data_IF_242235133753
#
_entry.id   IF_242235133753
#
_cell.length_a   1.000
_cell.length_b   1.000
_cell.length_c   1.000
_cell.angle_alpha   90.00
_cell.angle_beta   90.00
_cell.angle_gamma   90.00
#
_symmetry.space_group_name_H-M   'P 1'
#
loop_
_entity.id
_entity.type
_entity.pdbx_description
1 polymer ?
#
# COMPACT_ATOMS: atom_id res chain seq x y z
N UNK A 1 -14.65 -50.80 79.21
CA UNK A 1 -13.86 -49.40 79.30
C UNK A 1 -13.69 -48.98 78.19
N UNK A 2 -13.95 -47.44 77.68
CA UNK A 2 -14.65 -46.70 76.77
C UNK A 2 -13.49 -46.09 76.38
N UNK A 3 -12.73 -46.14 75.46
CA UNK A 3 -12.01 -45.20 74.89
C UNK A 3 -12.23 -44.40 73.69
N UNK A 4 -12.52 -43.35 73.56
CA UNK A 4 -13.07 -42.35 72.79
C UNK A 4 -11.86 -41.71 71.95
N UNK A 5 -11.43 -42.38 70.34
CA UNK A 5 -10.76 -41.44 69.18
C UNK A 5 -11.84 -40.26 68.93
N UNK A 6 -11.06 -39.39 69.15
CA UNK A 6 -11.70 -38.27 68.52
C UNK A 6 -10.85 -38.25 67.13
N UNK A 7 -11.37 -38.04 66.24
CA UNK A 7 -11.44 -38.02 64.83
C UNK A 7 -11.44 -36.51 64.06
N UNK A 8 -9.99 -35.80 64.04
CA UNK A 8 -10.05 -34.35 63.92
C UNK A 8 -10.10 -34.48 61.57
N UNK A 9 -11.29 -33.63 61.30
CA UNK A 9 -11.29 -33.41 59.96
C UNK A 9 -10.42 -32.48 59.60
N UNK A 10 -9.51 -32.88 58.80
CA UNK A 10 -9.02 -31.65 58.08
C UNK A 10 -9.54 -31.12 57.27
N UNK A 11 -9.92 -30.26 57.43
CA UNK A 11 -10.70 -29.25 56.04
C UNK A 11 -9.64 -28.59 55.27
N UNK A 12 -9.69 -28.72 53.91
CA UNK A 12 -8.46 -28.73 53.06
C UNK A 12 -9.51 -27.61 52.25
N UNK A 13 -9.30 -26.22 52.65
CA UNK A 13 -9.92 -25.37 51.62
C UNK A 13 -8.95 -24.61 50.54
N UNK A 14 -9.71 -25.85 49.27
CA UNK A 14 -9.11 -25.25 48.03
C UNK A 14 -9.69 -24.23 47.71
N UNK A 15 -8.71 -22.90 47.81
CA UNK A 15 -8.89 -21.71 47.06
C UNK A 15 -8.67 -22.06 45.49
N UNK A 16 -9.90 -21.61 44.64
CA UNK A 16 -9.50 -21.83 43.51
C UNK A 16 -9.34 -20.31 43.10
N UNK A 17 -8.25 -20.29 43.12
CA UNK A 17 -7.61 -18.46 41.78
C UNK A 17 -8.72 -18.74 40.53
N UNK A 18 -9.53 -17.98 40.72
CA UNK A 18 -10.20 -17.59 39.22
C UNK A 18 -9.17 -16.92 38.77
N UNK A 19 -8.30 -17.45 37.96
CA UNK A 19 -7.30 -16.18 37.11
C UNK A 19 -8.35 -16.01 35.61
N UNK A 20 -9.09 -14.79 36.23
CA UNK A 20 -9.89 -13.81 35.01
C UNK A 20 -9.00 -13.37 33.82
N UNK A 21 -8.62 -14.64 33.30
CA UNK A 21 -8.34 -14.32 31.46
C UNK A 21 -9.27 -13.49 30.90
N UNK A 22 -9.13 -11.82 31.08
CA UNK A 22 -9.30 -11.20 30.25
C UNK A 22 -9.12 -10.94 28.70
N UNK A 23 -10.25 -11.22 27.93
CA UNK A 23 -9.77 -11.53 26.53
C UNK A 23 -9.30 -10.16 25.90
N UNK A 24 -7.75 -10.46 25.49
CA UNK A 24 -7.41 -9.44 25.03
C UNK A 24 -8.02 -8.98 23.62
N UNK A 25 -9.08 -7.57 24.35
CA UNK A 25 -9.54 -6.80 23.32
C UNK A 25 -8.34 -6.64 21.73
N UNK A 26 -7.78 -7.16 21.35
CA UNK A 26 -7.21 -6.59 20.30
C UNK A 26 -7.90 -5.87 19.56
N UNK A 27 -7.82 -4.53 19.62
CA UNK A 27 -8.07 -3.55 19.29
C UNK A 27 -8.48 -3.81 17.54
N UNK A 28 -9.61 -4.04 16.87
CA UNK A 28 -9.75 -4.00 15.63
C UNK A 28 -9.05 -3.15 14.84
N UNK A 29 -7.66 -3.44 13.95
CA UNK A 29 -6.83 -2.85 13.41
C UNK A 29 -7.63 -1.43 13.08
N UNK A 30 -6.81 -0.36 13.54
CA UNK A 30 -7.98 1.25 13.02
C UNK A 30 -7.07 1.80 11.76
N UNK A 31 -7.35 2.26 10.96
CA UNK A 31 -6.59 3.39 9.91
C UNK A 31 -5.99 4.27 10.22
N UNK A 32 -4.37 3.83 9.65
CA UNK A 32 -3.55 4.34 9.96
C UNK A 32 -2.72 5.18 8.72
N UNK A 33 -1.90 6.20 8.94
CA UNK A 33 -1.64 7.01 8.31
C UNK A 33 0.02 6.20 7.64
N UNK A 34 0.58 5.68 6.99
CA UNK A 34 1.92 5.99 6.03
C UNK A 34 2.22 7.08 4.94
N UNK A 35 3.29 6.82 4.42
CA UNK A 35 3.40 7.86 3.50
C UNK A 35 4.38 6.89 2.79
N UNK A 36 3.92 7.50 1.50
CA UNK A 36 4.25 7.02 0.07
C UNK A 36 5.73 7.86 -0.40
N UNK A 37 6.84 7.25 -0.96
CA UNK A 37 8.16 7.69 -1.05
C UNK A 37 7.58 8.96 -2.15
N UNK A 38 6.86 8.53 -3.37
CA UNK A 38 6.87 9.30 -4.30
C UNK A 38 6.14 10.62 -3.87
N UNK A 39 5.89 11.06 -2.87
CA UNK A 39 5.64 12.63 -2.51
C UNK A 39 6.31 13.05 -2.12
N UNK A 40 8.08 12.74 -2.16
CA UNK A 40 9.38 13.06 -2.72
C UNK A 40 9.88 12.87 -3.42
N UNK A 41 9.29 12.77 -4.46
CA UNK A 41 9.74 12.71 -5.67
C UNK A 41 10.86 13.49 -6.63
N UNK A 42 10.41 14.86 -6.07
CA UNK A 42 11.15 16.43 -6.54
C UNK A 42 13.44 15.87 -6.18
N UNK A 43 12.49 15.79 -4.47
CA UNK A 43 13.72 15.79 -3.73
C UNK A 43 14.79 14.41 -4.30
N UNK A 44 14.34 13.82 -4.16
CA UNK A 44 14.70 12.52 -4.88
C UNK A 44 15.37 12.50 -6.16
N UNK A 45 14.71 13.06 -7.00
CA UNK A 45 15.22 13.23 -8.41
C UNK A 45 16.39 14.41 -8.15
N UNK A 46 16.18 15.15 -7.52
CA UNK A 46 17.06 16.33 -7.58
C UNK A 46 17.78 15.95 -7.27
N UNK A 47 18.29 14.53 -6.01
CA UNK A 47 19.58 14.83 -5.39
C UNK A 47 19.84 14.96 -4.02
N UNK A 48 18.76 16.12 -3.57
CA UNK A 48 18.65 16.39 -2.27
C UNK A 48 18.09 15.84 -1.37
N UNK A 49 17.83 14.39 -1.54
CA UNK A 49 17.46 13.45 -0.87
C UNK A 49 17.91 12.15 -0.86
N UNK A 50 18.42 11.48 -0.23
CA UNK A 50 18.80 10.18 -0.65
C UNK A 50 17.59 9.51 -0.29
N UNK A 51 17.43 8.40 -0.81
CA UNK A 51 16.81 6.70 -0.92
C UNK A 51 16.86 6.07 0.44
N UNK A 52 18.04 6.12 1.04
CA UNK A 52 18.36 5.70 2.19
C UNK A 52 17.95 6.24 3.33
N UNK A 53 17.53 7.66 3.29
CA UNK A 53 17.04 8.52 4.87
C UNK A 53 15.27 8.50 4.75
N UNK A 54 14.42 7.94 3.79
CA UNK A 54 13.49 8.03 3.71
C UNK A 54 12.82 7.57 4.72
N UNK A 55 13.03 6.55 5.48
CA UNK A 55 12.77 5.99 6.89
C UNK A 55 12.75 7.59 7.69
N UNK A 56 14.02 7.83 7.74
CA UNK A 56 14.47 8.93 9.20
C UNK A 56 13.73 10.08 8.80
N UNK A 57 13.46 10.44 7.33
CA UNK A 57 13.29 11.85 7.13
C UNK A 57 11.01 11.51 7.62
N UNK A 58 10.14 10.68 6.99
CA UNK A 58 9.41 10.27 7.32
C UNK A 58 9.04 10.31 8.98
N UNK A 59 9.75 9.72 9.80
CA UNK A 59 9.83 9.87 10.75
C UNK A 59 9.98 10.81 11.63
N UNK A 60 11.30 11.36 11.33
CA UNK A 60 11.55 12.56 11.82
C UNK A 60 10.79 13.99 11.51
N UNK A 61 10.54 14.32 10.35
CA UNK A 61 10.15 15.18 9.89
C UNK A 61 8.43 15.29 9.70
N UNK A 62 8.16 14.32 9.84
CA UNK A 62 6.47 14.26 9.87
C UNK A 62 5.87 13.14 10.55
N UNK A 63 6.93 12.85 11.33
CA UNK A 63 6.07 11.71 12.73
C UNK A 63 5.54 10.60 11.95
N UNK A 64 5.52 10.27 11.25
CA UNK A 64 5.22 8.81 10.68
C UNK A 64 6.16 7.59 10.81
N UNK A 65 5.74 6.85 11.10
CA UNK A 65 6.00 5.42 11.32
C UNK A 65 5.97 4.40 10.07
N UNK A 66 5.13 4.68 9.24
CA UNK A 66 4.90 3.56 8.14
C UNK A 66 5.38 3.64 6.21
N UNK A 67 6.25 2.92 5.89
CA UNK A 67 6.53 3.74 4.99
C UNK A 67 5.84 3.11 3.61
N UNK A 68 6.09 3.35 2.52
CA UNK A 68 5.59 2.58 1.20
C UNK A 68 6.64 3.10 0.27
N UNK A 69 7.19 2.37 -0.39
CA UNK A 69 8.86 2.49 -1.01
C UNK A 69 7.79 2.40 -2.70
N UNK A 70 8.83 3.16 -3.46
CA UNK A 70 9.07 3.41 -5.05
C UNK A 70 10.11 2.59 -5.37
N UNK A 71 9.98 1.36 -6.39
CA UNK A 71 11.13 0.53 -6.91
C UNK A 71 12.25 1.63 -7.49
N UNK A 72 11.79 2.38 -8.83
CA UNK A 72 12.55 3.67 -8.97
C UNK A 72 13.59 4.33 -8.48
N UNK A 73 13.11 4.09 -7.04
CA UNK A 73 13.61 5.49 -6.06
C UNK A 73 15.45 4.33 -5.31
N UNK A 74 15.20 3.07 -5.66
CA UNK A 74 16.25 2.27 -5.02
C UNK A 74 17.63 2.69 -5.96
N UNK A 75 18.26 3.44 -4.87
CA UNK A 75 19.62 3.39 -5.86
C UNK A 75 20.09 4.97 -5.65
N UNK A 76 18.89 5.54 -5.26
CA UNK A 76 19.14 7.04 -5.15
C UNK A 76 19.10 7.54 -6.59
N UNK A 77 18.46 7.03 -7.85
CA UNK A 77 18.90 7.64 -9.03
C UNK A 77 20.09 7.71 -9.82
N UNK A 78 21.20 7.04 -8.80
CA UNK A 78 22.82 7.55 -9.23
C UNK A 78 23.23 6.11 -9.68
N UNK A 79 22.22 4.58 -9.41
CA UNK A 79 22.48 3.66 -10.40
C UNK A 79 21.23 2.86 -10.71
N UNK A 80 21.49 1.74 -11.73
CA UNK A 80 20.29 0.99 -11.97
C UNK A 80 19.14 0.59 -11.03
N UNK A 81 17.96 0.89 -10.85
CA UNK A 81 17.39 0.58 -9.40
C UNK A 81 16.98 -0.70 -9.54
N UNK A 82 16.78 -1.89 -10.96
CA UNK A 82 16.62 -3.03 -10.66
C UNK A 82 17.79 -3.79 -10.48
N UNK A 83 19.21 -3.50 -10.42
CA UNK A 83 20.23 -4.19 -9.33
C UNK A 83 20.28 -3.85 -8.05
N UNK A 84 19.50 -2.64 -7.52
CA UNK A 84 19.70 -1.77 -6.29
C UNK A 84 18.93 -3.02 -5.49
N UNK A 85 17.62 -3.32 -6.60
CA UNK A 85 16.58 -4.46 -5.91
C UNK A 85 17.11 -5.65 -5.93
N UNK A 86 18.48 -6.12 -6.25
CA UNK A 86 19.17 -7.20 -6.08
C UNK A 86 20.02 -7.30 -5.03
N UNK A 87 20.65 -6.22 -4.86
CA UNK A 87 21.78 -5.65 -4.12
C UNK A 87 21.86 -5.81 -2.67
N UNK A 88 22.19 -7.21 -1.55
CA UNK A 88 21.82 -7.86 -0.46
C UNK A 88 22.75 -6.46 0.57
N UNK A 89 23.31 -5.87 0.18
CA UNK A 89 24.10 -5.18 0.97
C UNK A 89 23.64 -3.89 1.18
N UNK A 90 22.92 -2.80 0.11
CA UNK A 90 21.80 -2.14 -0.20
C UNK A 90 20.65 -2.39 0.41
N UNK A 91 20.25 -3.55 0.55
CA UNK A 91 18.98 -3.82 0.68
C UNK A 91 18.89 -4.03 3.00
N UNK A 92 20.18 -4.69 2.91
CA UNK A 92 20.36 -4.58 4.27
C UNK A 92 20.39 -3.35 5.15
N UNK A 93 21.30 -2.11 4.22
CA UNK A 93 21.64 -1.07 4.59
C UNK A 93 20.05 0.20 5.25
N UNK A 94 19.40 -0.50 4.07
CA UNK A 94 17.84 0.25 4.27
C UNK A 94 16.82 -0.32 5.11
N UNK A 95 16.84 -1.56 5.26
CA UNK A 95 16.51 -2.83 6.17
C UNK A 95 16.97 -1.79 8.21
N UNK A 96 18.32 -1.65 7.95
CA UNK A 96 18.43 -1.15 9.34
C UNK A 96 18.48 0.28 9.32
N UNK A 97 18.33 1.05 8.53
CA UNK A 97 17.78 2.52 9.11
C UNK A 97 16.30 2.50 9.06
N UNK A 98 15.70 1.79 8.50
CA UNK A 98 14.33 1.76 9.02
C UNK A 98 13.79 1.14 10.22
N UNK A 99 15.23 0.17 10.66
CA UNK A 99 14.73 0.11 11.86
C UNK A 99 15.30 0.82 13.01
N UNK A 100 16.47 1.59 12.73
CA UNK A 100 17.57 2.40 13.45
C UNK A 100 16.04 3.78 14.21
N UNK A 101 15.57 3.73 13.11
CA UNK A 101 14.38 5.43 12.60
C UNK A 101 13.14 4.83 13.70
N UNK A 102 12.84 3.66 13.77
CA UNK A 102 11.80 3.01 14.48
C UNK A 102 10.72 3.33 13.47
N UNK A 103 10.34 2.52 12.27
CA UNK A 103 9.40 2.80 11.29
C UNK A 103 9.66 1.09 10.62
N UNK A 104 8.19 0.95 10.13
CA UNK A 104 7.91 -0.17 9.85
C UNK A 104 7.62 -0.11 7.94
N UNK A 105 8.26 -0.59 7.61
CA UNK A 105 8.46 -1.03 5.88
C UNK A 105 7.25 -2.14 5.75
N UNK A 106 6.00 -0.97 5.08
CA UNK A 106 4.75 -1.44 4.16
C UNK A 106 4.59 -1.94 3.24
N UNK A 107 5.48 -1.11 1.91
CA UNK A 107 4.99 -1.49 0.96
C UNK A 107 6.12 -1.45 -0.24
N UNK A 108 6.06 -1.94 -1.25
CA UNK A 108 7.14 -1.69 -2.93
C UNK A 108 5.62 -1.43 -3.59
N UNK A 109 6.18 0.33 -4.55
CA UNK A 109 5.61 0.39 -5.37
C UNK A 109 6.64 -0.20 -6.62
N UNK A 110 5.99 -1.18 -7.21
CA UNK A 110 6.78 -1.58 -8.88
C UNK A 110 6.38 -1.04 -10.10
N UNK A 111 7.50 0.07 -10.46
CA UNK A 111 6.85 0.64 -12.13
C UNK A 111 8.29 0.05 -12.76
N UNK A 112 8.01 -0.14 -13.91
CA UNK A 112 9.07 -0.11 -15.28
C UNK A 112 9.75 -1.34 -15.09
N UNK A 113 8.62 -2.72 -14.71
CA UNK A 113 9.54 -4.09 -15.00
C UNK A 113 8.87 -4.73 -15.81
N UNK A 114 8.28 -3.74 -17.36
CA UNK A 114 7.69 -4.36 -18.15
C UNK A 114 5.73 -4.12 -17.84
N UNK A 115 4.96 -4.51 -18.82
CA UNK A 115 3.62 -4.77 -18.79
C UNK A 115 2.89 -5.78 -18.52
N UNK A 116 2.06 -5.89 -17.51
CA UNK A 116 1.36 -7.31 -16.52
C UNK A 116 0.07 -7.59 -17.60
N UNK A 117 -0.45 -6.48 -18.50
CA UNK A 117 -1.72 -6.51 -18.70
C UNK A 117 -1.73 -6.77 -20.54
N UNK A 118 -0.01 -6.82 -21.26
CA UNK A 118 0.25 -7.16 -22.41
C UNK A 118 -0.28 -7.85 -22.92
N UNK A 119 -0.98 -8.09 -24.00
CA UNK A 119 -1.76 -9.67 -24.71
C UNK A 119 -0.42 -10.37 -25.35
N UNK A 120 0.97 -10.27 -25.56
CA UNK A 120 1.68 -10.67 -26.06
C UNK A 120 2.47 -12.20 -24.55
N UNK A 121 2.69 -13.00 -25.01
CA UNK A 121 2.41 -14.17 -23.94
C UNK A 121 4.21 -13.78 -23.73
N UNK A 122 4.99 -13.67 -24.18
CA UNK A 122 6.76 -13.95 -24.08
C UNK A 122 6.95 -12.42 -23.33
N UNK A 123 6.17 -11.47 -23.62
CA UNK A 123 6.47 -9.95 -22.90
C UNK A 123 5.94 -9.95 -21.43
N UNK A 124 4.68 -10.46 -21.78
CA UNK A 124 3.90 -10.69 -20.50
C UNK A 124 4.72 -11.59 -19.12
N UNK A 125 5.48 -12.69 -19.87
CA UNK A 125 5.57 -13.53 -18.69
C UNK A 125 7.13 -13.03 -18.37
N UNK A 126 7.88 -12.23 -19.62
CA UNK A 126 8.83 -11.82 -18.96
C UNK A 126 8.69 -10.61 -17.63
N UNK A 127 7.82 -10.05 -17.95
CA UNK A 127 7.20 -8.90 -17.01
C UNK A 127 6.91 -9.67 -15.90
N UNK A 128 5.86 -10.56 -16.06
CA UNK A 128 6.18 -11.29 -14.61
C UNK A 128 7.06 -11.84 -13.63
N UNK A 129 8.39 -12.14 -14.08
CA UNK A 129 9.53 -12.75 -13.89
C UNK A 129 10.15 -12.10 -13.35
N UNK A 130 9.94 -10.49 -14.01
CA UNK A 130 11.18 -9.10 -13.67
C UNK A 130 10.79 -8.57 -12.14
N UNK A 131 9.08 -8.95 -11.76
CA UNK A 131 8.30 -8.48 -10.83
C UNK A 131 8.49 -9.37 -9.15
N UNK A 132 9.17 -10.17 -9.76
CA UNK A 132 9.51 -11.54 -8.67
C UNK A 132 10.80 -10.95 -8.10
N UNK A 133 11.40 -10.27 -8.37
CA UNK A 133 12.87 -9.60 -7.73
C UNK A 133 12.10 -8.85 -6.72
N UNK A 134 11.17 -8.01 -6.74
CA UNK A 134 10.81 -6.73 -5.93
C UNK A 134 9.70 -7.46 -4.94
N UNK A 135 9.12 -8.94 -5.01
CA UNK A 135 8.55 -9.23 -4.28
C UNK A 135 9.65 -10.04 -3.11
N UNK A 136 10.51 -10.68 -3.19
CA UNK A 136 11.88 -11.20 -2.55
C UNK A 136 12.19 -9.62 -2.11
N UNK A 137 12.73 -8.64 -2.53
CA UNK A 137 13.14 -7.54 -1.88
C UNK A 137 12.14 -7.12 -0.60
N UNK A 138 10.90 -7.04 -0.83
CA UNK A 138 9.88 -6.78 -0.10
C UNK A 138 9.63 -7.72 1.31
N UNK A 139 9.69 -9.11 0.79
CA UNK A 139 10.38 -9.83 1.55
C UNK A 139 11.58 -9.62 2.56
N UNK A 140 12.44 -9.17 1.92
CA UNK A 140 13.89 -9.01 3.08
C UNK A 140 13.79 -7.73 3.61
N UNK A 141 12.53 -6.57 3.38
CA UNK A 141 12.75 -5.63 3.84
C UNK A 141 11.47 -5.10 5.09
N UNK A 142 10.86 -6.67 5.25
CA UNK A 142 9.98 -7.04 6.41
C UNK A 142 8.29 -6.31 5.72
N UNK A 143 8.29 -6.32 4.44
CA UNK A 143 7.17 -5.46 3.77
C UNK A 143 5.64 -6.71 3.79
N UNK A 144 4.99 -6.05 3.67
CA UNK A 144 3.50 -7.19 3.52
C UNK A 144 2.73 -6.62 2.41
N UNK A 145 3.28 -6.20 1.36
CA UNK A 145 2.51 -5.54 0.09
C UNK A 145 3.83 -5.10 -0.83
N UNK A 146 3.32 -5.55 -2.13
CA UNK A 146 3.82 -5.17 -3.19
C UNK A 146 2.92 -4.43 -4.18
N UNK A 147 2.77 -3.61 -4.55
CA UNK A 147 2.15 -2.69 -5.65
C UNK A 147 2.53 -2.73 -6.85
N UNK A 148 1.85 -3.66 -8.20
CA UNK A 148 1.65 -3.61 -9.42
C UNK A 148 0.52 -2.57 -10.34
N UNK A 149 1.04 -2.58 -11.31
CA UNK A 149 0.13 -1.69 -12.26
C UNK A 149 -0.31 -2.71 -13.81
N UNK A 150 -1.11 -2.61 -14.14
CA UNK A 150 -1.82 -3.18 -15.14
C UNK A 150 -1.73 -2.13 -16.36
N UNK A 151 -0.56 -2.03 -16.70
CA UNK A 151 -0.26 -1.40 -17.79
C UNK A 151 -0.02 -2.60 -19.03
N UNK A 152 -0.80 -2.33 -20.80
CA UNK A 152 -0.50 -3.50 -21.44
C UNK A 152 -1.25 -2.53 -22.99
N UNK A 153 -0.94 -3.33 -24.00
CA UNK A 153 -1.63 -3.12 -25.12
C UNK A 153 -2.32 -4.28 -25.49
N UNK A 154 -3.64 -3.83 -26.14
CA UNK A 154 -3.98 -4.56 -27.00
C UNK A 154 -6.18 -4.41 -26.89
N UNK A 155 -6.74 -5.14 -26.74
CA UNK A 155 -8.40 -4.59 -26.74
C UNK A 155 -8.60 -5.12 -24.93
N UNK A 156 -9.46 -4.31 -24.34
CA UNK A 156 -9.96 -4.06 -23.29
C UNK A 156 -9.86 -5.47 -22.68
N UNK A 157 -10.46 -6.85 -23.31
CA UNK A 157 -11.14 -7.92 -22.93
C UNK A 157 -9.93 -9.12 -23.01
N UNK A 158 -9.00 -9.21 -23.64
CA UNK A 158 -7.71 -9.19 -23.80
C UNK A 158 -6.70 -9.34 -22.90
N UNK A 159 -6.48 -7.73 -22.82
CA UNK A 159 -5.95 -7.09 -21.42
C UNK A 159 -6.53 -7.30 -19.68
N UNK A 160 -7.63 -7.74 -19.87
CA UNK A 160 -8.16 -8.82 -18.83
C UNK A 160 -7.55 -9.93 -18.54
N UNK A 161 -8.06 -10.90 -19.51
CA UNK A 161 -7.38 -12.20 -19.43
C UNK A 161 -6.15 -12.38 -19.25
N UNK A 162 -5.02 -11.43 -19.82
CA UNK A 162 -3.23 -11.17 -19.40
C UNK A 162 -3.25 -10.95 -18.08
N UNK A 163 -4.13 -9.87 -17.66
CA UNK A 163 -3.98 -9.71 -15.80
C UNK A 163 -4.45 -10.33 -15.05
N UNK A 164 -5.08 -10.95 -15.18
CA UNK A 164 -5.70 -12.73 -14.66
C UNK A 164 -4.40 -13.42 -14.53
N UNK A 165 -4.09 -13.49 -16.21
CA UNK A 165 -2.85 -14.50 -15.34
C UNK A 165 -1.68 -13.98 -14.72
N UNK A 166 -1.34 -12.72 -14.99
CA UNK A 166 -0.21 -11.98 -14.47
C UNK A 166 -0.34 -12.34 -12.86
N UNK A 167 -1.29 -11.64 -12.56
CA UNK A 167 -1.47 -11.66 -11.02
C UNK A 167 -1.61 -12.74 -10.44
N UNK A 168 -1.91 -14.13 -10.73
CA UNK A 168 -2.47 -14.59 -10.82
C UNK A 168 -1.09 -15.91 -10.45
N UNK A 169 -0.31 -15.57 -11.59
CA UNK A 169 1.36 -16.01 -10.79
C UNK A 169 2.18 -15.40 -9.99
N UNK A 170 2.26 -14.14 -9.96
CA UNK A 170 2.54 -13.46 -9.17
C UNK A 170 2.00 -13.60 -7.63
N UNK A 171 0.53 -13.72 -7.69
CA UNK A 171 0.05 -14.09 -6.39
C UNK A 171 0.39 -15.43 -5.84
N UNK A 172 0.85 -16.39 -6.79
CA UNK A 172 1.37 -17.78 -5.95
C UNK A 172 2.47 -17.73 -5.37
N UNK A 173 3.60 -16.63 -6.20
CA UNK A 173 5.11 -16.84 -6.06
C UNK A 173 5.04 -15.98 -5.30
N UNK A 174 4.03 -14.92 -4.53
CA UNK A 174 4.22 -14.34 -3.32
C UNK A 174 3.16 -14.89 -1.90
N UNK A 175 2.76 -15.81 -2.40
CA UNK A 175 1.86 -16.76 -0.90
C UNK A 175 2.59 -16.97 -0.25
N UNK A 176 3.84 -17.65 -0.27
CA UNK A 176 4.38 -18.55 0.54
C UNK A 176 5.39 -17.71 1.57
N UNK A 177 5.76 -16.32 1.05
CA UNK A 177 6.49 -15.24 1.64
C UNK A 177 5.48 -14.46 2.41
N UNK A 178 3.77 -14.92 2.47
CA UNK A 178 3.41 -13.88 3.03
C UNK A 178 3.03 -12.36 2.69
N UNK A 179 3.33 -12.17 1.36
CA UNK A 179 3.19 -10.98 0.40
C UNK A 179 2.32 -10.83 -0.29
N UNK A 180 1.26 -9.38 -0.32
CA UNK A 180 0.33 -9.22 -0.67
C UNK A 180 0.66 -8.77 -2.13
N UNK A 181 0.01 -9.11 -3.35
CA UNK A 181 -0.06 -8.49 -4.70
C UNK A 181 -1.44 -7.01 -4.87
N UNK A 182 -1.28 -5.73 -5.00
CA UNK A 182 -1.89 -5.32 -4.94
C UNK A 182 -2.27 -4.26 -6.30
N UNK A 183 -3.28 -4.24 -7.02
CA UNK A 183 -3.23 -3.31 -7.99
C UNK A 183 -3.61 -2.06 -7.65
N UNK A 184 -3.34 -0.76 -8.71
CA UNK A 184 -3.38 0.54 -8.19
C UNK A 184 -4.34 1.09 -9.70
N UNK A 185 -5.56 1.71 -9.72
CA UNK A 185 -6.09 2.69 -10.35
C UNK A 185 -4.66 3.51 -10.98
N UNK A 186 -4.64 3.13 -12.33
CA UNK A 186 -3.01 3.68 -12.40
C UNK A 186 -3.05 4.52 -14.17
N UNK A 187 -4.33 4.69 -14.56
CA UNK A 187 -4.02 5.38 -16.34
C UNK A 187 -4.82 4.37 -16.99
N UNK A 188 -5.31 4.48 -17.97
CA UNK A 188 -5.61 3.16 -19.12
C UNK A 188 -7.02 2.97 -18.80
N UNK A 189 -7.46 1.20 -18.96
CA UNK A 189 -8.30 0.67 -18.36
C UNK A 189 -8.28 0.47 -17.08
N UNK A 190 -6.90 0.84 -16.24
CA UNK A 190 -7.27 0.56 -14.81
C UNK A 190 -7.70 1.35 -13.59
N UNK A 191 -7.27 2.75 -14.48
CA UNK A 191 -8.72 3.86 -14.01
C UNK A 191 -10.19 3.39 -14.27
N UNK A 192 -10.59 2.44 -14.45
CA UNK A 192 -11.72 1.88 -14.51
C UNK A 192 -11.85 1.07 -13.49
N UNK A 193 -12.76 1.15 -12.12
CA UNK A 193 -12.74 0.82 -10.70
C UNK A 193 -13.59 -0.55 -11.59
N UNK A 194 -14.58 -0.76 -11.94
CA UNK A 194 -14.89 -1.62 -12.68
C UNK A 194 -14.57 -3.08 -13.66
N UNK A 195 -13.61 -2.34 -14.51
CA UNK A 195 -12.77 -3.50 -14.63
C UNK A 195 -11.94 -4.06 -14.03
N UNK A 196 -10.87 -3.11 -12.88
CA UNK A 196 -9.88 -3.83 -12.17
C UNK A 196 -11.02 -4.31 -11.00
N UNK A 197 -11.99 -4.23 -10.50
CA UNK A 197 -13.08 -5.42 -9.49
C UNK A 197 -13.45 -6.31 -10.22
N UNK A 198 -13.47 -6.74 -11.07
CA UNK A 198 -13.91 -7.89 -12.69
C UNK A 198 -12.46 -8.59 -12.25
N UNK A 199 -11.54 -8.23 -13.07
CA UNK A 199 -9.79 -8.88 -12.70
C UNK A 199 -10.05 -9.68 -11.34
N UNK A 200 -10.32 -8.95 -10.32
CA UNK A 200 -10.15 -9.24 -8.95
C UNK A 200 -10.53 -11.17 -8.25
N UNK A 201 -12.03 -10.12 -9.06
CA UNK A 201 -13.06 -11.14 -8.96
C UNK A 201 -13.04 -12.43 -9.24
N UNK A 202 -12.53 -12.51 -10.64
CA UNK A 202 -11.68 -13.65 -10.94
C UNK A 202 -10.21 -14.14 -10.91
N UNK A 203 -9.88 -13.04 -10.51
CA UNK A 203 -8.29 -13.81 -10.03
C UNK A 203 -9.05 -14.88 -8.68
N UNK A 204 -9.64 -14.20 -7.55
CA UNK A 204 -9.90 -14.66 -6.42
C UNK A 204 -8.71 -15.15 -5.45
N UNK A 205 -7.93 -14.47 -5.07
CA UNK A 205 -6.67 -15.13 -4.26
C UNK A 205 -6.85 -13.79 -3.28
N UNK A 206 -7.01 -15.17 -1.73
CA UNK A 206 -6.48 -14.24 -0.73
C UNK A 206 -5.71 -12.69 -0.26
N UNK A 207 -4.86 -13.69 -1.40
CA UNK A 207 -3.43 -12.72 -1.04
C UNK A 207 -3.45 -11.43 -2.58
N UNK A 208 -4.23 -11.30 -3.60
CA UNK A 208 -3.89 -10.51 -4.45
C UNK A 208 -5.26 -9.52 -4.28
N UNK A 209 -5.54 -7.81 -4.32
CA UNK A 209 -5.93 -7.36 -3.59
C UNK A 209 -5.88 -5.62 -5.09
N UNK A 210 -6.69 -5.04 -4.25
CA UNK A 210 -6.31 -3.58 -4.91
C UNK A 210 -5.83 -2.66 -3.91
N UNK A 211 -5.09 -1.42 -4.61
CA UNK A 211 -4.79 -0.28 -3.53
C UNK A 211 -5.77 0.66 -4.10
N UNK A 212 -6.75 1.28 -4.06
CA UNK A 212 -7.55 2.58 -4.44
C UNK A 212 -6.89 3.57 -4.42
N UNK A 213 -6.66 4.48 -4.94
CA UNK A 213 -5.78 5.75 -5.37
C UNK A 213 -7.20 6.71 -5.87
N UNK A 214 -6.59 8.16 -4.91
CA UNK A 214 -7.93 8.59 -5.40
C UNK A 214 -7.88 10.02 -5.99
N UNK A 215 -6.24 10.07 -6.95
CA UNK A 215 -6.78 10.69 -8.19
C UNK A 215 -6.41 10.29 -9.44
N UNK A 216 -5.72 8.58 -9.58
CA UNK A 216 -6.05 8.28 -10.78
C UNK A 216 -6.53 7.96 -11.53
N UNK A 217 -7.64 9.16 -12.12
CA UNK A 217 -9.23 8.19 -12.55
C UNK A 217 -9.06 8.64 -14.41
N UNK A 218 -8.19 9.40 -14.64
CA UNK A 218 -7.77 9.85 -16.00
C UNK A 218 -7.52 8.30 -17.11
N UNK A 219 -8.59 8.01 -17.68
CA UNK A 219 -8.66 6.85 -18.72
C UNK A 219 -7.60 7.03 -19.71
N UNK A 220 -7.57 8.47 -20.06
CA UNK A 220 -6.70 8.83 -21.07
C UNK A 220 -5.83 9.04 -20.94
N UNK A 221 -5.17 9.33 -19.75
CA UNK A 221 -3.91 9.71 -19.55
C UNK A 221 -2.68 8.29 -18.88
N UNK A 222 -1.37 8.34 -19.54
CA UNK A 222 -0.94 6.96 -18.90
C UNK A 222 -0.80 6.35 -17.65
N UNK A 223 -0.49 7.28 -16.72
CA UNK A 223 -0.53 7.22 -15.47
C UNK A 223 -1.50 7.32 -14.39
N UNK A 224 -2.59 7.77 -15.43
CA UNK A 224 -4.29 8.17 -14.56
C UNK A 224 -4.24 9.63 -13.97
N UNK A 225 -3.45 10.35 -14.11
CA UNK A 225 -3.31 11.42 -13.08
C UNK A 225 -4.80 12.21 -13.28
N UNK A 226 -5.18 13.52 -12.57
CA UNK A 226 -5.86 14.38 -12.81
C UNK A 226 -5.88 15.57 -12.27
N UNK A 227 -4.37 15.28 -12.19
CA UNK A 227 -3.88 16.91 -12.29
C UNK A 227 -4.07 17.94 -12.82
N UNK A 228 -4.05 17.62 -14.24
CA UNK A 228 -4.14 18.05 -15.93
C UNK A 228 -5.24 18.09 -15.97
N UNK A 229 -5.24 18.20 -17.62
CA UNK A 229 -6.66 18.32 -18.52
C UNK A 229 -6.66 16.61 -18.75
N UNK A 230 -7.85 16.42 -19.22
CA UNK A 230 -8.22 14.96 -18.98
C UNK A 230 -9.59 14.45 -19.77
N UNK A 231 -8.75 14.50 -21.15
CA UNK A 231 -10.17 14.02 -22.16
C UNK A 231 -11.37 12.84 -21.38
N UNK A 232 -10.79 11.94 -21.05
CA UNK A 232 -11.64 10.77 -20.92
C UNK A 232 -11.43 10.32 -19.51
N UNK A 233 -12.31 10.46 -18.18
CA UNK A 233 -12.48 10.59 -16.68
C UNK A 233 -13.47 9.66 -16.18
N UNK A 234 -13.01 8.62 -15.39
CA UNK A 234 -13.80 7.57 -14.55
C UNK A 234 -14.32 8.46 -13.69
N UNK A 235 -15.83 7.92 -13.06
CA UNK A 235 -15.96 8.93 -11.51
C UNK A 235 -15.25 8.17 -10.63
N UNK A 236 -14.16 9.31 -9.85
CA UNK A 236 -13.42 8.72 -9.18
C UNK A 236 -14.31 8.00 -7.31
N UNK A 237 -15.28 8.38 -7.36
CA UNK A 237 -16.08 8.07 -6.11
C UNK A 237 -16.77 7.20 -6.49
N UNK A 238 -17.30 6.69 -7.83
CA UNK A 238 -17.78 5.25 -7.82
C UNK A 238 -16.47 4.31 -8.39
N UNK A 239 -15.42 4.72 -8.54
CA UNK A 239 -14.41 3.82 -8.84
C UNK A 239 -13.27 3.46 -7.37
N UNK A 240 -13.39 4.21 -6.41
CA UNK A 240 -12.73 3.62 -5.66
C UNK A 240 -14.27 2.79 -4.71
N UNK A 241 -15.33 3.02 -4.65
CA UNK A 241 -16.20 2.15 -4.12
C UNK A 241 -16.14 0.76 -4.75
N UNK A 242 -16.07 0.89 -5.72
CA UNK A 242 -15.86 -0.68 -6.81
C UNK A 242 -14.22 -1.18 -6.10
N UNK A 243 -13.67 -0.53 -6.23
CA UNK A 243 -12.48 -0.96 -6.04
C UNK A 243 -12.09 -1.41 -3.96
N UNK A 244 -12.84 -1.02 -3.42
CA UNK A 244 -12.38 -1.05 -1.50
C UNK A 244 -12.94 -2.68 -1.55
N UNK A 245 -13.65 -3.57 -1.63
CA UNK A 245 -14.01 -4.74 -1.29
C UNK A 245 -12.94 -5.50 -1.86
N UNK A 246 -11.94 -4.78 -2.41
CA UNK A 246 -10.60 -5.98 -2.44
C UNK A 246 -9.48 -5.03 -2.28
N UNK A 247 -9.53 -4.18 -1.20
CA UNK A 247 -8.51 -3.07 -0.83
C UNK A 247 -7.69 -3.95 0.40
N UNK A 248 -6.21 -3.44 0.09
CA UNK A 248 -5.36 -3.98 1.08
C UNK A 248 -4.62 -2.75 1.25
N UNK A 249 -4.77 -1.80 0.94
CA UNK A 249 -4.03 -0.34 1.47
C UNK A 249 -4.84 0.46 0.43
N UNK A 250 -4.83 1.74 0.78
CA UNK A 250 -5.33 3.18 0.28
C UNK A 250 -4.45 3.77 -0.07
N UNK A 251 -4.69 4.73 -1.62
CA UNK A 251 -3.58 6.02 -1.48
C UNK A 251 -4.02 7.11 -1.48
N UNK A 252 -4.27 8.23 -0.98
CA UNK A 252 -4.44 9.44 -0.70
C UNK A 252 -3.61 10.53 -1.52
N UNK A 253 -3.90 10.09 -2.98
CA UNK A 253 -3.40 10.70 -3.46
C UNK A 253 -3.80 12.57 -3.43
N UNK A 254 -2.80 13.76 -3.31
CA UNK A 254 -3.21 15.26 -3.42
C UNK A 254 -2.54 16.04 -4.39
N UNK A 255 -2.91 16.72 -4.82
CA UNK A 255 -2.20 17.50 -5.95
C UNK A 255 -2.21 18.99 -5.40
N UNK A 256 -2.00 20.18 -5.17
CA UNK A 256 -2.14 21.71 -4.90
C UNK A 256 -3.22 21.75 -3.89
N UNK A 257 -2.98 22.44 -2.99
CA UNK A 257 -4.17 22.67 -2.37
C UNK A 257 -4.56 24.08 -2.28
N UNK A 258 -5.85 24.10 -2.04
CA UNK A 258 -6.11 25.78 -2.18
C UNK A 258 -5.98 26.67 -0.90
N UNK A 259 -6.00 27.67 -0.78
CA UNK A 259 -5.97 28.68 0.75
C UNK A 259 -6.36 28.13 1.83
N UNK A 260 -7.65 26.97 1.93
CA UNK A 260 -8.41 26.90 3.16
C UNK A 260 -7.66 25.34 3.50
N UNK A 261 -6.67 24.89 2.64
CA UNK A 261 -6.34 23.74 2.52
C UNK A 261 -7.28 22.47 2.41
N UNK A 262 -7.98 22.58 1.56
CA UNK A 262 -8.57 21.71 0.64
C UNK A 262 -8.23 21.29 -0.85
N UNK A 263 -8.63 19.81 -1.09
CA UNK A 263 -8.16 19.51 -2.72
C UNK A 263 -9.24 20.09 -3.24
N UNK A 264 -8.85 20.95 -4.24
CA UNK A 264 -10.06 22.04 -5.36
C UNK A 264 -10.51 21.05 -5.82
N UNK A 265 -10.11 19.09 -6.50
CA UNK A 265 -10.38 18.65 -7.54
C UNK A 265 -11.40 17.11 -6.61
N UNK A 266 -10.96 17.16 -5.85
CA UNK A 266 -10.73 15.93 -4.93
C UNK A 266 -12.06 16.51 -3.48
N UNK A 267 -12.80 15.76 -3.44
CA UNK A 267 -13.71 16.05 -2.38
C UNK A 267 -13.07 14.85 -1.08
N UNK A 268 -12.47 14.81 -0.60
CA UNK A 268 -11.82 14.26 0.57
C UNK A 268 -12.90 13.73 1.46
N UNK A 269 -13.71 14.23 1.84
CA UNK A 269 -14.81 14.10 3.23
C UNK A 269 -15.71 13.12 2.40
N UNK A 270 -16.11 12.94 0.98
CA UNK A 270 -16.76 11.62 0.59
C UNK A 270 -15.88 10.60 0.43
N UNK A 271 -14.74 10.63 0.35
CA UNK A 271 -13.88 9.54 -0.39
C UNK A 271 -13.28 8.91 1.47
N UNK A 272 -13.20 9.91 2.12
CA UNK A 272 -12.67 9.28 3.49
C UNK A 272 -14.15 8.56 3.90
N UNK A 273 -15.45 8.90 4.09
CA UNK A 273 -16.72 8.71 3.93
C UNK A 273 -16.57 7.36 3.39
N UNK A 274 -16.19 6.81 2.42
CA UNK A 274 -16.61 5.65 1.51
C UNK A 274 -15.73 4.67 2.31
N UNK A 275 -14.00 4.93 2.38
CA UNK A 275 -13.18 3.81 3.44
C UNK A 275 -14.03 3.54 4.55
N UNK A 276 -14.43 4.26 5.04
CA UNK A 276 -15.27 4.16 6.51
C UNK A 276 -16.33 3.52 6.42
N UNK A 277 -17.02 3.47 5.30
CA UNK A 277 -18.06 2.74 5.14
C UNK A 277 -18.33 1.15 4.41
N UNK A 278 -17.09 1.14 3.97
CA UNK A 278 -16.80 0.05 3.42
C UNK A 278 -16.23 -0.88 4.74
N UNK A 279 -15.48 -0.47 5.81
CA UNK A 279 -14.99 -1.26 6.84
C UNK A 279 -13.78 -1.59 6.51
N UNK A 280 -12.75 -0.94 5.58
CA UNK A 280 -11.58 -1.02 5.53
C UNK A 280 -10.97 -0.97 6.58
N UNK A 281 -10.07 -1.57 6.97
CA UNK A 281 -8.93 -1.55 8.02
C UNK A 281 -7.17 -1.56 7.67
N UNK A 282 -6.78 -0.75 7.63
CA UNK A 282 -5.15 -0.91 7.19
C UNK A 282 -4.71 0.43 7.08
N UNK A 283 -3.68 0.54 6.31
CA UNK A 283 -2.93 2.02 5.86
C UNK A 283 -3.28 2.84 4.93
N UNK A 284 -3.50 3.95 5.04
CA UNK A 284 -4.02 4.98 4.27
C UNK A 284 -2.52 5.75 3.75
N UNK A 285 -1.84 5.83 2.65
CA UNK A 285 -0.85 6.05 2.36
C UNK A 285 -0.66 7.40 1.55
N UNK A 286 -0.43 8.73 1.98
CA UNK A 286 0.29 9.83 1.70
C UNK A 286 0.51 9.84 0.84
N UNK A 287 -0.07 10.04 -0.38
CA UNK A 287 0.96 10.76 -1.88
C UNK A 287 0.70 12.08 -2.18
N UNK A 288 1.47 12.87 -2.33
CA UNK A 288 1.29 14.26 -2.79
C UNK A 288 2.09 14.17 -3.96
N UNK A 289 1.95 15.18 -4.72
CA UNK A 289 1.99 15.13 -6.44
C UNK A 289 1.78 16.64 -6.56
N UNK A 290 1.53 17.32 -6.04
CA UNK A 290 1.38 18.97 -6.47
C UNK A 290 2.88 19.53 -6.99
N UNK A 291 2.32 20.53 -7.92
CA UNK A 291 4.15 20.95 -8.48
C UNK A 291 4.09 22.49 -7.89
N UNK A 292 3.63 23.40 -7.14
CA UNK A 292 3.69 24.41 -7.14
C UNK A 292 4.00 24.45 -5.39
N UNK A 293 3.39 23.87 -5.22
CA UNK A 293 3.78 23.62 -3.46
C UNK A 293 5.03 23.02 -2.93
N UNK A 294 5.63 23.39 -2.37
CA UNK A 294 6.42 22.02 -1.77
C UNK A 294 6.40 20.87 -0.87
N UNK A 295 6.83 19.65 -1.15
CA UNK A 295 6.61 18.51 -1.21
C UNK A 295 6.43 18.36 0.65
N UNK A 296 7.28 18.76 1.72
CA UNK A 296 7.22 18.88 2.85
C UNK A 296 5.35 19.18 3.13
N UNK A 297 5.56 20.41 2.63
CA UNK A 297 4.31 21.35 3.07
C UNK A 297 3.06 20.21 2.42
N UNK A 298 2.72 19.56 1.45
CA UNK A 298 2.17 19.05 0.74
C UNK A 298 1.58 17.62 1.51
N UNK A 299 2.57 17.18 2.01
CA UNK A 299 2.58 15.96 2.99
C UNK A 299 1.90 16.64 4.26
N UNK A 300 2.28 17.79 4.95
CA UNK A 300 1.77 17.86 6.17
C UNK A 300 0.26 18.01 5.71
N UNK A 301 0.03 19.20 4.88
CA UNK A 301 -1.82 19.03 4.23
C UNK A 301 -2.06 18.09 3.89
N UNK A 302 -1.69 16.93 3.73
CA UNK A 302 -2.60 15.70 2.95
C UNK A 302 -2.72 15.10 4.71
N UNK A 303 -1.47 15.21 5.50
CA UNK A 303 -1.87 14.34 6.40
C UNK A 303 -2.89 15.24 7.59
N UNK A 304 -3.21 16.66 7.29
CA UNK A 304 -4.02 17.13 8.32
C UNK A 304 -5.06 17.07 7.49
N UNK A 305 -5.72 16.99 6.35
CA UNK A 305 -7.12 16.90 5.59
C UNK A 305 -7.38 14.95 6.10
N UNK A 306 -6.08 14.33 6.00
CA UNK A 306 -6.45 12.96 6.60
C UNK A 306 -7.35 12.77 8.10
N UNK A 307 -6.01 13.31 9.04
CA UNK A 307 -6.73 14.02 10.42
C UNK A 307 -7.76 14.37 11.17
N UNK A 308 -8.09 15.09 9.72
CA UNK A 308 -10.03 15.71 9.90
C UNK A 308 -11.09 14.81 9.44
N UNK A 309 -10.83 13.91 8.78
CA UNK A 309 -12.00 13.19 8.51
C UNK A 309 -11.10 11.57 8.49
N UNK A 310 -10.83 11.42 9.22
CA UNK A 310 -10.40 10.03 9.93
C UNK A 310 -11.17 9.63 11.43
#
# INVERSE_FOLDING_TARGET
MSSRREFIKHTTILTASSLCMTPDFELAPSLEISLAEWSLNRGLKGGTIDHLDFPSIARKQFGINVVEYVNGCFGSYKRDFKEAGKDMVYLRELLKRSKDADVTNHLIMVDDEGFLAITEDKERLAAVENHKKWIDAAKYLECKTVRVNLHGSGETAAKKTASIDSLSRLGEFAKPMNINIVVENHGSDSSRGFWVADVMRQVNKANVGTLPDFGNFCISHPWGTTQGECAEMYDRYKGVEELLPFAKGVSAKTYDFDANGEQPKIDYKRLMGLVKASGFKGYIGIEFEGETQPEDEGIRKTMALLKKYL
#
